data_IF_053895497825
#
_entry.id   IF_053895497825
#
_cell.length_a   1.000
_cell.length_b   1.000
_cell.length_c   1.000
_cell.angle_alpha   90.00
_cell.angle_beta   90.00
_cell.angle_gamma   90.00
#
_symmetry.space_group_name_H-M   'P 1'
#
loop_
_entity.id
_entity.type
_entity.pdbx_description
1 polymer ?
#
# COMPACT_ATOMS: atom_id res chain seq x y z
N UNK A 1 1.70 -36.74 29.17
CA UNK A 1 0.94 -35.08 29.70
C UNK A 1 1.84 -34.57 29.66
N UNK A 2 2.22 -33.30 28.67
CA UNK A 2 3.67 -32.22 28.70
C UNK A 2 3.71 -31.56 29.90
N UNK A 3 4.92 -31.35 30.34
CA UNK A 3 5.30 -30.38 31.34
C UNK A 3 5.14 -28.91 30.90
N UNK A 4 4.56 -28.47 32.24
CA UNK A 4 4.61 -26.61 32.08
C UNK A 4 5.78 -26.16 32.42
N UNK A 5 6.77 -25.88 31.58
CA UNK A 5 7.74 -25.15 32.44
C UNK A 5 8.20 -23.96 32.47
N UNK A 6 8.59 -23.40 33.17
CA UNK A 6 8.91 -21.64 33.72
C UNK A 6 9.96 -20.88 32.40
N UNK A 7 9.80 -20.02 32.41
CA UNK A 7 10.43 -19.38 31.20
C UNK A 7 11.63 -20.05 31.86
N UNK A 8 12.46 -19.50 33.25
CA UNK A 8 13.46 -19.68 33.45
C UNK A 8 14.64 -21.25 33.34
N UNK A 9 13.67 -21.77 33.35
CA UNK A 9 13.66 -23.35 32.91
C UNK A 9 13.89 -23.88 31.62
N UNK A 10 13.11 -23.09 30.89
CA UNK A 10 12.84 -23.24 29.32
C UNK A 10 13.98 -22.56 28.52
N UNK A 11 14.36 -21.25 29.34
CA UNK A 11 16.15 -20.97 28.91
C UNK A 11 16.88 -21.82 29.21
N UNK A 12 17.30 -22.21 29.78
CA UNK A 12 18.19 -22.83 29.98
C UNK A 12 18.27 -24.52 29.29
N UNK A 13 17.24 -24.66 29.01
CA UNK A 13 16.96 -26.24 27.63
C UNK A 13 17.27 -25.62 26.06
N UNK A 14 16.82 -23.99 25.86
CA UNK A 14 16.96 -23.67 24.68
C UNK A 14 18.18 -22.75 24.72
N UNK A 15 18.88 -22.00 25.11
CA UNK A 15 20.03 -21.54 25.61
C UNK A 15 19.67 -19.89 25.27
N UNK A 16 18.42 -19.71 25.16
CA UNK A 16 18.17 -18.29 24.74
C UNK A 16 17.69 -17.28 26.29
N UNK A 17 17.98 -16.31 26.57
CA UNK A 17 17.68 -15.62 27.87
C UNK A 17 15.77 -15.95 28.37
N UNK A 18 15.75 -16.12 29.31
CA UNK A 18 13.88 -15.69 29.66
C UNK A 18 13.81 -14.69 29.23
N UNK A 19 14.36 -13.32 29.49
CA UNK A 19 13.92 -11.86 28.65
C UNK A 19 13.27 -11.90 27.46
N UNK A 20 14.19 -12.66 26.68
CA UNK A 20 13.77 -13.00 25.12
C UNK A 20 12.50 -13.66 25.05
N UNK A 21 12.62 -14.48 25.59
CA UNK A 21 11.52 -15.75 25.44
C UNK A 21 10.40 -14.79 25.93
N UNK A 22 10.24 -13.83 26.86
CA UNK A 22 9.00 -12.89 27.52
C UNK A 22 9.18 -11.77 26.16
N UNK A 23 10.01 -11.60 25.30
CA UNK A 23 9.72 -10.83 24.30
C UNK A 23 8.96 -11.36 23.13
N UNK A 24 9.65 -12.30 22.64
CA UNK A 24 9.54 -13.24 21.53
C UNK A 24 7.47 -13.55 22.41
N UNK A 25 6.88 -14.00 22.91
CA UNK A 25 5.61 -14.33 23.62
C UNK A 25 5.00 -12.94 23.27
N UNK A 26 5.60 -12.06 24.11
CA UNK A 26 4.77 -10.68 23.84
C UNK A 26 4.84 -10.01 22.13
N UNK A 27 5.44 -10.59 21.56
CA UNK A 27 5.54 -10.75 20.05
C UNK A 27 4.55 -11.18 19.48
N UNK A 28 3.92 -12.37 20.06
CA UNK A 28 3.40 -13.45 19.41
C UNK A 28 3.68 -14.30 18.51
N UNK A 29 4.84 -14.53 18.73
CA UNK A 29 6.17 -15.13 17.90
C UNK A 29 5.95 -17.16 18.92
N UNK A 30 5.50 -16.74 19.88
CA UNK A 30 5.64 -17.82 20.63
C UNK A 30 3.86 -18.36 20.76
N UNK A 31 3.31 -18.66 20.09
CA UNK A 31 1.75 -18.52 20.28
C UNK A 31 1.33 -20.27 21.36
N UNK A 32 2.59 -21.12 21.41
CA UNK A 32 2.16 -22.29 22.16
C UNK A 32 2.32 -22.10 23.88
N UNK A 33 2.98 -20.81 24.24
CA UNK A 33 3.21 -20.29 25.59
C UNK A 33 1.76 -20.06 26.31
N UNK A 34 1.39 -20.38 27.58
CA UNK A 34 0.61 -20.43 28.24
C UNK A 34 0.96 -19.42 29.31
N UNK A 35 -0.31 -18.71 30.13
CA UNK A 35 -0.41 -17.74 31.28
C UNK A 35 -0.81 -18.63 32.60
N UNK A 36 -0.07 -18.21 33.66
CA UNK A 36 -0.53 -19.02 35.37
C UNK A 36 -1.98 -17.63 35.26
N UNK A 37 -2.73 -18.31 36.37
CA UNK A 37 -3.57 -17.49 36.74
C UNK A 37 -3.44 -15.83 37.26
N UNK A 38 -2.02 -15.86 37.19
CA UNK A 38 -1.17 -14.77 38.14
C UNK A 38 -0.43 -14.34 36.87
N UNK A 39 0.08 -14.17 35.33
CA UNK A 39 -0.12 -13.92 34.57
C UNK A 39 1.30 -14.27 33.85
N UNK A 40 1.70 -15.16 34.82
CA UNK A 40 3.46 -15.14 34.31
C UNK A 40 3.38 -16.51 33.22
N UNK A 41 3.88 -16.53 31.71
CA UNK A 41 4.43 -17.21 31.14
C UNK A 41 5.02 -18.42 31.53
N UNK A 42 4.42 -19.67 30.54
CA UNK A 42 5.28 -20.69 30.59
C UNK A 42 4.80 -21.48 29.22
N UNK A 43 5.67 -22.24 29.07
CA UNK A 43 6.32 -22.82 28.07
C UNK A 43 5.83 -24.36 28.36
N UNK A 44 5.36 -25.00 27.35
CA UNK A 44 4.94 -26.35 27.43
C UNK A 44 6.44 -27.37 26.81
N UNK A 45 6.91 -28.29 27.84
CA UNK A 45 8.45 -28.77 27.49
C UNK A 45 8.74 -29.07 25.85
N UNK A 46 7.99 -29.84 25.42
CA UNK A 46 7.31 -30.52 24.25
C UNK A 46 8.00 -29.36 23.03
N UNK A 47 7.00 -28.02 23.53
CA UNK A 47 7.07 -26.90 22.71
C UNK A 47 8.23 -25.97 23.15
N UNK A 48 9.39 -26.31 23.72
CA UNK A 48 10.30 -25.19 23.79
C UNK A 48 10.86 -25.06 22.33
N UNK A 49 10.79 -23.93 21.83
CA UNK A 49 12.26 -23.54 20.68
C UNK A 49 13.15 -23.91 20.74
N UNK A 50 13.89 -23.87 20.00
CA UNK A 50 15.23 -24.35 19.34
C UNK A 50 15.78 -22.81 19.24
N UNK A 51 17.27 -22.82 19.01
CA UNK A 51 17.53 -21.42 18.92
C UNK A 51 17.44 -21.04 17.58
N UNK A 52 17.94 -21.96 16.45
CA UNK A 52 17.46 -21.59 15.39
C UNK A 52 15.59 -21.48 14.73
N UNK A 53 15.06 -22.03 15.58
CA UNK A 53 13.74 -21.52 15.40
C UNK A 53 13.72 -20.20 15.78
N UNK A 54 14.10 -20.00 17.29
CA UNK A 54 13.53 -18.43 17.46
C UNK A 54 14.35 -17.23 16.49
N UNK A 55 15.08 -17.38 16.28
CA UNK A 55 16.29 -16.88 15.10
C UNK A 55 15.13 -16.87 13.86
N UNK A 56 14.55 -17.61 13.40
CA UNK A 56 13.74 -17.95 11.97
C UNK A 56 12.37 -16.97 12.38
N UNK A 57 11.69 -17.13 13.20
CA UNK A 57 11.01 -16.49 14.17
C UNK A 57 10.79 -15.03 13.59
N UNK A 58 12.24 -14.09 14.28
CA UNK A 58 12.39 -13.07 14.17
C UNK A 58 13.02 -12.70 12.51
N UNK A 59 13.58 -13.27 11.88
CA UNK A 59 13.57 -12.68 10.47
C UNK A 59 12.58 -13.09 9.79
N UNK A 60 11.25 -14.09 10.07
CA UNK A 60 10.28 -13.98 9.19
C UNK A 60 8.83 -12.57 9.93
N UNK A 61 9.11 -12.02 11.12
CA UNK A 61 8.34 -11.31 11.48
C UNK A 61 9.16 -9.55 11.05
N UNK A 62 10.86 -9.72 11.36
CA UNK A 62 11.35 -8.56 10.82
C UNK A 62 10.58 -8.65 9.17
N UNK A 63 10.89 -9.36 8.44
CA UNK A 63 10.45 -9.66 6.53
C UNK A 63 9.10 -8.70 6.82
N UNK A 64 8.12 -9.03 7.20
CA UNK A 64 6.42 -8.92 7.17
C UNK A 64 6.61 -7.90 7.86
N UNK A 65 6.99 -7.26 8.68
CA UNK A 65 6.92 -5.87 9.16
C UNK A 65 7.93 -5.07 7.87
N UNK A 66 9.07 -4.95 7.69
CA UNK A 66 9.30 -4.71 6.13
C UNK A 66 8.94 -4.52 5.16
N UNK A 67 7.98 -5.36 4.67
CA UNK A 67 6.98 -5.66 3.61
C UNK A 67 5.78 -5.00 3.96
N UNK A 68 5.02 -4.56 4.48
CA UNK A 68 4.39 -4.14 5.62
C UNK A 68 4.61 -2.45 5.32
N UNK A 69 5.64 -2.31 5.45
CA UNK A 69 6.45 -0.89 5.65
C UNK A 69 6.68 -0.33 3.88
N UNK A 70 6.93 -0.99 3.25
CA UNK A 70 6.97 -0.45 1.74
C UNK A 70 5.91 -0.59 1.21
N UNK A 71 4.86 -1.25 1.66
CA UNK A 71 3.41 -0.75 0.74
C UNK A 71 3.06 0.39 1.53
N UNK A 72 2.41 0.40 2.66
CA UNK A 72 2.66 1.67 3.51
C UNK A 72 2.65 3.22 2.71
N UNK A 73 4.53 2.83 2.71
CA UNK A 73 4.89 3.89 2.02
C UNK A 73 4.99 4.11 0.36
N UNK A 74 4.41 3.00 -0.27
CA UNK A 74 4.00 3.15 -1.67
C UNK A 74 2.75 3.82 -2.02
N UNK A 75 1.68 3.69 -0.90
CA UNK A 75 0.30 3.55 -0.92
C UNK A 75 0.29 5.55 -0.72
N UNK A 76 1.18 6.14 0.46
CA UNK A 76 1.43 7.16 0.78
C UNK A 76 1.96 8.07 -0.51
N UNK A 77 2.47 7.36 -0.96
CA UNK A 77 3.30 8.22 -2.51
C UNK A 77 2.10 8.54 -3.29
N UNK A 78 1.62 7.41 -3.59
CA UNK A 78 0.55 7.79 -4.67
C UNK A 78 -0.73 8.62 -4.07
N UNK A 79 -1.10 8.36 -3.22
CA UNK A 79 -2.32 9.09 -2.66
C UNK A 79 -1.59 11.13 -3.51
N UNK A 80 -0.19 10.99 -2.69
CA UNK A 80 0.67 12.19 -2.87
C UNK A 80 0.83 12.80 -4.28
N UNK A 81 0.59 12.15 -5.08
CA UNK A 81 0.90 12.32 -6.57
C UNK A 81 -0.51 12.56 -7.08
N UNK A 82 -0.77 12.04 -6.19
CA UNK A 82 -2.65 12.40 -6.82
C UNK A 82 -3.40 13.46 -6.57
N UNK A 83 -3.02 13.88 -5.08
CA UNK A 83 -2.97 14.96 -4.51
C UNK A 83 -2.34 15.98 -5.36
N UNK A 84 -0.97 15.86 -5.92
CA UNK A 84 -0.41 16.97 -6.67
C UNK A 84 -0.84 16.95 -8.14
N UNK A 85 -1.32 16.15 -8.71
CA UNK A 85 -1.99 16.50 -9.71
C UNK A 85 -3.26 16.56 -9.71
N UNK A 86 -4.25 16.87 -8.56
CA UNK A 86 -5.11 17.77 -8.47
C UNK A 86 -5.09 18.94 -8.32
N UNK A 87 -4.12 19.65 -8.02
CA UNK A 87 -3.48 21.04 -7.47
C UNK A 87 -3.51 21.70 -9.00
N UNK A 88 -2.18 20.58 -9.57
CA UNK A 88 -1.93 21.19 -11.11
C UNK A 88 -3.05 21.33 -11.98
N UNK A 89 -3.84 20.47 -12.15
CA UNK A 89 -5.54 20.88 -12.81
C UNK A 89 -6.36 21.64 -11.84
N UNK A 90 -6.47 21.98 -10.87
CA UNK A 90 -7.20 23.46 -10.55
C UNK A 90 -6.00 24.73 -11.09
N UNK A 91 -5.22 24.35 -10.87
CA UNK A 91 -4.12 25.51 -11.47
C UNK A 91 -3.88 25.96 -12.85
N UNK A 92 -4.86 25.04 -13.61
CA UNK A 92 -4.79 25.34 -14.95
C UNK A 92 -6.37 25.60 -15.45
N UNK A 93 -6.42 27.02 -15.91
CA UNK A 93 -7.98 27.27 -16.21
C UNK A 93 -7.97 26.40 -17.91
N UNK A 94 -9.25 25.67 -17.22
CA UNK A 94 -9.78 24.79 -18.07
C UNK A 94 -9.32 25.56 -19.48
N UNK A 95 -8.58 24.30 -20.40
CA UNK A 95 -8.38 24.56 -22.11
C UNK A 95 -9.86 24.88 -22.75
N UNK A 96 -10.76 24.41 -22.28
CA UNK A 96 -12.37 24.36 -22.29
C UNK A 96 -12.79 25.85 -23.09
N UNK A 97 -12.09 27.07 -22.86
CA UNK A 97 -12.04 27.89 -23.46
C UNK A 97 -11.52 27.88 -24.83
N UNK A 98 -11.29 27.27 -25.20
CA UNK A 98 -10.35 27.35 -27.01
C UNK A 98 -11.47 26.47 -27.93
N UNK A 99 -12.47 25.74 -27.54
CA UNK A 99 -13.57 25.19 -28.24
C UNK A 99 -14.57 26.13 -28.48
N UNK A 100 -14.60 26.76 -30.49
CA UNK A 100 -15.19 27.82 -29.61
C UNK A 100 -16.74 27.33 -30.26
N UNK A 101 -17.87 28.25 -30.54
CA UNK A 101 -18.94 27.84 -30.58
C UNK A 101 -19.04 27.80 -32.06
N UNK A 102 -19.57 26.36 -32.14
CA UNK A 102 -19.83 25.65 -33.74
C UNK A 102 -20.96 26.67 -34.13
N UNK A 103 -21.02 27.03 -35.19
CA UNK A 103 -21.87 28.09 -36.09
C UNK A 103 -23.87 27.98 -35.46
N UNK A 104 -23.56 28.89 -35.45
CA UNK A 104 -25.50 29.00 -36.16
C UNK A 104 -25.85 30.28 -36.70
N UNK A 105 -26.45 30.50 -38.12
CA UNK A 105 -26.91 31.45 -38.92
C UNK A 105 -26.17 32.64 -38.95
N UNK A 106 -26.30 32.94 -40.33
CA UNK A 106 -26.18 33.81 -41.33
C UNK A 106 -26.18 34.52 -41.96
N UNK A 107 -26.66 33.93 -43.57
CA UNK A 107 -26.34 34.53 -44.56
C UNK A 107 -25.95 35.66 -45.34
N UNK A 108 -24.94 35.35 -46.84
CA UNK A 108 -24.71 35.82 -47.64
C UNK A 108 -24.03 35.58 -48.91
N UNK A 109 -24.41 34.93 -49.81
CA UNK A 109 -23.38 35.16 -50.67
C UNK A 109 -23.24 36.38 -52.16
N UNK A 110 -22.30 36.52 -51.53
CA UNK A 110 -22.21 37.91 -52.52
C UNK A 110 -20.95 37.19 -53.83
N UNK A 111 -21.19 36.30 -54.47
CA UNK A 111 -20.80 36.16 -55.61
C UNK A 111 -20.59 36.89 -56.79
N UNK A 112 -19.62 37.04 -57.85
CA UNK A 112 -19.78 38.06 -58.98
C UNK A 112 -20.10 37.44 -60.30
N UNK A 113 -21.43 37.01 -60.35
CA UNK A 113 -21.97 36.45 -61.97
C UNK A 113 -22.67 37.18 -62.82
N UNK A 114 -21.75 38.46 -63.35
CA UNK A 114 -22.52 38.82 -64.09
C UNK A 114 -22.26 37.93 -65.97
N UNK A 115 -23.04 37.26 -66.36
CA UNK A 115 -23.07 36.95 -67.92
C UNK A 115 -22.98 37.94 -68.41
N UNK A 116 -22.18 38.33 -69.11
CA UNK A 116 -22.11 38.60 -70.86
C UNK A 116 -21.76 37.67 -71.74
N UNK A 117 -22.66 37.32 -72.56
CA UNK A 117 -22.48 36.61 -73.66
C UNK A 117 -21.79 36.53 -74.53
N UNK A 118 -21.27 35.45 -74.81
CA UNK A 118 -20.39 35.07 -76.39
C UNK A 118 -21.16 34.24 -77.36
N UNK A 119 -21.44 34.86 -78.77
CA UNK A 119 -21.56 34.23 -79.87
C UNK A 119 -22.63 33.34 -80.35
N UNK A 120 -23.45 32.93 -81.34
CA UNK A 120 -23.28 32.95 -82.29
C UNK A 120 -24.44 32.33 -83.48
N UNK A 121 -24.69 32.75 -84.27
CA UNK A 121 -25.81 32.14 -85.68
C UNK A 121 -26.86 32.31 -85.54
N UNK A 122 -27.83 33.09 -86.76
CA UNK A 122 -27.82 32.62 -87.79
C UNK A 122 -28.35 33.83 -88.90
#
# INVERSE_FOLDING_TARGET
>A
MSENLKLSEAAKLCGISARTLKLLIADGLLPQAIRTPQGHPLLPDDAIPTWQDCRQLIEQQRDRLLQRAAYLLNRVNVELEAISNDRRSARTPDAATRAGPAHIDQLLPLGPDHHFGSHAAT
#
